data_IF_418270501779
#
_entry.id   IF_418270501779
#
_cell.length_a   1.000
_cell.length_b   1.000
_cell.length_c   1.000
_cell.angle_alpha   90.00
_cell.angle_beta   90.00
_cell.angle_gamma   90.00
#
_symmetry.space_group_name_H-M   'P 1'
#
loop_
_entity.id
_entity.type
_entity.pdbx_description
1 polymer ?
#
# COMPACT_ATOMS: atom_id res chain seq x y z
N UNK A 1 -15.20 -3.78 -16.57
CA UNK A 1 -16.36 -2.82 -16.24
C UNK A 1 -15.83 -2.10 -14.96
N UNK A 2 -14.37 -2.23 -14.23
CA UNK A 2 -13.84 -1.65 -13.37
C UNK A 2 -13.35 -0.23 -13.86
N UNK A 3 -12.44 -0.76 -14.71
CA UNK A 3 -11.90 0.25 -16.04
C UNK A 3 -12.51 1.31 -16.44
N UNK A 4 -13.69 1.05 -17.37
CA UNK A 4 -14.62 1.63 -17.33
C UNK A 4 -14.92 2.47 -16.23
N UNK A 5 -15.32 2.21 -15.19
CA UNK A 5 -16.27 2.98 -14.61
C UNK A 5 -15.15 4.06 -13.90
N UNK A 6 -13.71 3.39 -13.52
CA UNK A 6 -13.19 4.41 -12.77
C UNK A 6 -12.44 5.58 -13.99
N UNK A 7 -12.43 5.02 -15.30
CA UNK A 7 -12.36 6.50 -16.47
C UNK A 7 -13.34 7.37 -16.26
N UNK A 8 -14.37 6.73 -16.74
CA UNK A 8 -15.60 7.91 -16.57
C UNK A 8 -15.47 8.75 -15.08
N UNK A 9 -15.55 8.22 -13.95
CA UNK A 9 -15.23 8.82 -12.99
C UNK A 9 -14.13 10.34 -12.97
N UNK A 10 -12.90 9.85 -13.54
CA UNK A 10 -11.83 10.47 -13.29
C UNK A 10 -11.93 11.21 -15.05
N UNK A 11 -12.49 11.29 -16.05
CA UNK A 11 -12.89 11.85 -17.01
C UNK A 11 -11.83 11.44 -17.69
N UNK A 12 -11.10 10.21 -17.74
CA UNK A 12 -10.51 9.37 -18.83
C UNK A 12 -8.87 10.06 -18.12
N UNK A 13 -9.00 10.26 -17.00
CA UNK A 13 -7.42 10.98 -16.41
C UNK A 13 -6.62 9.89 -15.88
N UNK A 14 -7.10 8.79 -16.19
CA UNK A 14 -6.07 7.53 -15.04
C UNK A 14 -5.92 6.58 -16.19
N UNK A 15 -6.55 6.66 -17.82
CA UNK A 15 -6.27 5.93 -18.92
C UNK A 15 -4.95 6.77 -19.47
N UNK A 16 -4.45 7.15 -18.83
CA UNK A 16 -2.82 7.45 -19.42
C UNK A 16 -1.20 5.89 -19.13
N UNK A 17 -0.14 6.41 -20.30
CA UNK A 17 0.82 5.07 -19.64
C UNK A 17 1.37 5.55 -18.66
N UNK A 18 1.81 4.73 -18.03
CA UNK A 18 2.75 4.93 -16.55
C UNK A 18 3.70 6.23 -17.01
N UNK A 19 4.31 5.58 -18.26
CA UNK A 19 5.37 6.28 -18.96
C UNK A 19 5.13 8.07 -18.89
N UNK A 20 3.72 8.57 -18.71
CA UNK A 20 3.61 9.45 -19.08
C UNK A 20 3.91 10.41 -17.65
N UNK A 21 3.61 9.97 -16.56
CA UNK A 21 3.77 10.24 -15.65
C UNK A 21 4.96 10.70 -15.01
N UNK A 22 6.10 9.92 -15.58
CA UNK A 22 7.94 9.84 -15.60
C UNK A 22 8.05 11.47 -15.05
N UNK A 23 8.18 12.39 -16.24
CA UNK A 23 8.45 13.59 -16.10
C UNK A 23 7.63 14.81 -14.93
N UNK A 24 6.52 14.53 -14.49
CA UNK A 24 5.75 14.86 -13.62
C UNK A 24 6.18 14.83 -12.33
N UNK A 25 6.84 13.56 -12.26
CA UNK A 25 7.57 12.97 -11.08
C UNK A 25 8.81 14.05 -10.94
N UNK A 26 9.78 13.75 -12.13
CA UNK A 26 11.28 14.28 -12.08
C UNK A 26 10.98 15.78 -11.42
N UNK A 27 9.59 16.84 -12.22
CA UNK A 27 9.94 17.73 -11.55
C UNK A 27 9.31 17.98 -10.48
N UNK A 28 9.00 17.49 -9.20
CA UNK A 28 8.69 17.53 -8.42
C UNK A 28 6.79 18.18 -8.81
N UNK A 29 6.24 17.65 -9.67
CA UNK A 29 5.09 18.54 -9.76
C UNK A 29 3.98 17.24 -9.24
N UNK A 30 4.21 15.90 -8.97
CA UNK A 30 3.10 15.25 -8.48
C UNK A 30 4.30 14.35 -7.77
N UNK A 31 4.00 13.75 -6.65
CA UNK A 31 4.49 13.19 -6.15
C UNK A 31 4.88 11.31 -6.74
N UNK A 32 6.14 11.05 -5.92
CA UNK A 32 6.56 9.32 -6.62
C UNK A 32 5.70 8.49 -6.61
N UNK A 33 5.27 7.64 -7.43
CA UNK A 33 4.32 6.55 -7.49
C UNK A 33 4.71 5.53 -7.42
N UNK A 34 4.65 4.61 -6.01
CA UNK A 34 4.57 3.23 -6.57
C UNK A 34 3.22 2.59 -6.18
N UNK A 35 3.27 1.75 -7.27
CA UNK A 35 1.73 0.79 -7.22
C UNK A 35 1.95 -0.79 -7.08
N UNK A 36 2.04 -1.11 -5.96
CA UNK A 36 2.64 -2.54 -5.27
C UNK A 36 1.34 -3.92 -5.73
N UNK A 37 1.61 -5.19 -6.35
CA UNK A 37 0.56 -5.88 -6.41
C UNK A 37 1.99 -7.40 -5.95
N UNK A 38 1.19 -8.16 -5.60
CA UNK A 38 1.39 -9.81 -5.34
C UNK A 38 1.47 -10.93 -6.43
N UNK A 39 2.74 -11.06 -6.71
CA UNK A 39 3.04 -12.40 -7.16
C UNK A 39 2.65 -13.60 -6.80
N UNK A 40 1.30 -14.39 -7.22
CA UNK A 40 0.98 -15.55 -6.54
C UNK A 40 1.78 -16.52 -7.05
N UNK A 41 3.13 -16.56 -7.78
CA UNK A 41 3.86 -18.08 -7.67
C UNK A 41 4.40 -18.31 -6.48
N UNK A 42 5.52 -17.00 -6.24
CA UNK A 42 6.37 -16.81 -5.05
C UNK A 42 6.02 -15.76 -4.01
N UNK A 43 5.04 -14.98 -4.06
CA UNK A 43 4.56 -13.98 -2.65
C UNK A 43 5.30 -12.64 -3.03
N UNK A 44 6.60 -12.84 -3.86
CA UNK A 44 7.22 -11.58 -4.20
C UNK A 44 6.17 -10.26 -4.35
N UNK A 45 6.69 -8.90 -4.09
CA UNK A 45 6.04 -8.06 -4.74
C UNK A 45 6.11 -7.62 -5.98
N UNK A 46 5.01 -6.92 -6.70
CA UNK A 46 5.16 -6.98 -7.92
C UNK A 46 5.07 -5.02 -8.29
N UNK A 47 5.97 -4.71 -7.89
CA UNK A 47 6.31 -3.15 -8.09
C UNK A 47 6.32 -2.65 -9.74
N UNK A 48 5.13 -1.65 -9.66
CA UNK A 48 4.57 -0.68 -11.05
C UNK A 48 5.20 0.82 -10.54
N UNK A 49 5.91 1.56 -11.17
CA UNK A 49 5.95 2.96 -11.22
C UNK A 49 6.96 3.71 -12.45
N UNK A 50 6.24 4.88 -12.76
CA UNK A 50 7.12 5.88 -13.47
C UNK A 50 8.59 5.78 -13.93
N UNK A 51 9.04 5.92 -12.53
CA UNK A 51 10.70 5.74 -12.46
C UNK A 51 11.17 4.07 -12.33
N UNK A 52 12.37 4.07 -12.72
CA UNK A 52 13.08 3.12 -12.17
C UNK A 52 13.27 2.84 -10.63
N UNK A 53 12.83 1.79 -9.58
CA UNK A 53 12.90 1.65 -8.33
C UNK A 53 13.55 -0.02 -8.22
N UNK A 54 14.46 -0.04 -8.62
CA UNK A 54 15.56 -1.24 -8.62
C UNK A 54 16.48 -1.17 -7.23
N UNK A 55 16.03 -0.26 -6.23
CA UNK A 55 16.61 -0.08 -5.40
C UNK A 55 15.48 -0.34 -3.74
N UNK A 56 13.76 -0.56 -4.29
CA UNK A 56 13.91 -1.52 -3.64
C UNK A 56 13.31 -3.12 -3.81
N UNK A 57 13.41 -3.47 -4.32
CA UNK A 57 13.57 -5.05 -4.38
C UNK A 57 13.94 -6.01 -3.26
N UNK A 58 14.88 -5.39 -3.16
CA UNK A 58 15.31 -6.37 -1.80
C UNK A 58 15.67 -4.89 -0.60
N UNK A 59 15.32 -5.64 0.51
CA UNK A 59 15.66 -4.18 1.88
C UNK A 59 16.93 -3.91 1.70
N UNK A 60 17.53 -2.74 2.18
CA UNK A 60 18.46 -2.25 2.33
C UNK A 60 19.41 -1.88 3.79
N UNK A 61 19.71 -3.50 3.80
CA UNK A 61 20.84 -2.87 5.22
C UNK A 61 22.11 -2.66 5.29
N UNK A 62 22.55 -1.50 5.80
CA UNK A 62 24.01 -1.20 6.38
C UNK A 62 24.32 -1.20 7.59
N UNK A 63 25.55 -2.48 7.26
CA UNK A 63 26.15 -2.22 8.68
C UNK A 63 27.91 -1.50 8.87
N UNK A 64 28.48 -1.46 9.96
CA UNK A 64 29.49 -1.04 10.41
C UNK A 64 30.47 -1.68 8.98
N UNK A 65 30.43 -2.71 8.39
CA UNK A 65 31.23 -3.07 7.21
C UNK A 65 30.90 -2.70 5.75
N UNK A 66 29.96 -2.08 6.05
CA UNK A 66 28.95 -1.50 4.67
C UNK A 66 27.88 -2.21 4.08
N UNK A 67 27.29 -2.27 2.89
CA UNK A 67 26.35 -2.77 2.81
C UNK A 67 26.23 -4.06 2.83
N UNK A 68 24.65 -4.66 3.34
CA UNK A 68 25.04 -6.52 3.24
C UNK A 68 24.06 -6.65 1.68
N UNK A 69 24.75 -7.45 1.19
CA UNK A 69 24.40 -7.71 -0.02
C UNK A 69 23.61 -9.50 0.04
N UNK A 70 23.77 -9.75 0.85
CA UNK A 70 22.96 -11.48 0.92
C UNK A 70 21.75 -11.24 1.42
N UNK A 71 21.21 -10.39 0.66
CA UNK A 71 19.21 -9.84 1.35
C UNK A 71 18.59 -10.71 0.25
N UNK A 72 17.96 -11.48 0.45
CA UNK A 72 16.35 -12.23 -0.74
C UNK A 72 15.58 -10.99 -1.86
N UNK A 73 15.88 -11.18 -2.86
CA UNK A 73 15.11 -10.50 -3.41
C UNK A 73 13.85 -10.69 -3.56
N UNK A 74 13.07 -9.48 -2.97
CA UNK A 74 11.95 -9.64 -2.37
C UNK A 74 10.67 -8.81 -3.38
N UNK A 75 11.16 -7.92 -4.44
CA UNK A 75 10.04 -7.46 -5.23
C UNK A 75 10.63 -7.86 -6.76
N UNK A 76 9.47 -7.73 -7.75
CA UNK A 76 10.08 -7.17 -8.95
C UNK A 76 9.72 -5.95 -9.14
N UNK A 77 10.55 -5.08 -10.13
CA UNK A 77 10.58 -3.95 -10.79
C UNK A 77 9.67 -4.44 -12.26
N UNK A 78 8.39 -3.89 -12.46
CA UNK A 78 7.46 -4.64 -13.87
C UNK A 78 8.40 -4.07 -15.02
N UNK A 79 8.49 -2.62 -14.84
CA UNK A 79 9.39 -2.10 -15.96
C UNK A 79 10.80 -2.54 -16.21
N UNK A 80 11.31 -3.12 -15.74
CA UNK A 80 12.81 -3.52 -16.28
C UNK A 80 12.66 -5.53 -15.96
N UNK A 81 11.43 -5.78 -15.54
CA UNK A 81 11.22 -7.83 -15.54
C UNK A 81 10.65 -7.88 -16.85
N UNK A 82 9.93 -6.86 -17.56
CA UNK A 82 8.86 -6.58 -18.88
C UNK A 82 9.41 -5.60 -19.75
N UNK A 83 11.34 -5.36 -19.70
CA UNK A 83 11.32 -4.10 -20.99
C UNK A 83 11.36 -4.90 -22.30
N UNK A 84 12.03 -5.71 -22.26
CA UNK A 84 12.15 -6.60 -23.61
C UNK A 84 10.50 -6.84 -24.69
N UNK A 85 8.96 -6.52 -23.69
CA UNK A 85 7.73 -6.90 -23.70
C UNK A 85 6.94 -5.70 -24.19
N UNK A 86 7.40 -4.66 -23.95
CA UNK A 86 6.64 -2.95 -24.24
C UNK A 86 5.87 -2.71 -22.78
N UNK A 87 6.88 -3.23 -21.50
CA UNK A 87 6.34 -2.40 -20.13
C UNK A 87 6.34 -1.30 -19.79
N UNK A 88 6.69 -0.46 -21.21
CA UNK A 88 6.39 1.19 -20.73
C UNK A 88 4.87 1.18 -21.20
N UNK A 89 4.41 0.22 -21.84
CA UNK A 89 3.05 0.45 -22.57
C UNK A 89 1.81 0.37 -21.80
N UNK A 90 2.27 0.49 -20.22
CA UNK A 90 1.44 -0.38 -19.37
C UNK A 90 0.59 1.20 -19.25
N UNK A 91 -0.89 0.78 -19.17
CA UNK A 91 -1.51 1.99 -18.47
C UNK A 91 -1.68 2.15 -16.66
N UNK A 92 -1.34 3.44 -16.34
CA UNK A 92 -2.09 3.09 -14.84
C UNK A 92 -3.29 2.90 -14.10
N UNK A 93 -4.22 2.40 -15.02
CA UNK A 93 -5.58 2.15 -14.41
C UNK A 93 -5.17 0.65 -14.57
N UNK A 94 -4.00 -0.36 -15.58
CA UNK A 94 -3.60 -1.70 -15.15
C UNK A 94 -3.27 -1.98 -14.05
N UNK A 95 -2.37 -1.21 -13.66
CA UNK A 95 -1.75 -1.09 -12.82
C UNK A 95 -2.22 -0.94 -11.42
N UNK A 96 -2.88 -0.11 -11.35
CA UNK A 96 -3.94 0.02 -10.33
C UNK A 96 -4.97 -1.39 -10.44
N UNK A 97 -5.79 -1.77 -11.19
CA UNK A 97 -6.33 -2.62 -11.22
C UNK A 97 -5.73 -4.24 -10.63
N UNK A 98 -4.41 -4.25 -11.33
CA UNK A 98 -3.67 -5.50 -10.60
C UNK A 98 -3.31 -5.53 -9.18
N UNK A 99 -3.11 -3.96 -8.64
CA UNK A 99 -3.06 -3.74 -7.40
C UNK A 99 -4.38 -4.33 -6.79
N UNK A 100 -5.45 -4.24 -6.80
CA UNK A 100 -6.99 -3.75 -6.57
C UNK A 100 -7.80 -5.04 -6.56
N UNK A 101 -6.96 -6.27 -7.35
CA UNK A 101 -7.52 -7.58 -7.68
C UNK A 101 -7.64 -8.93 -6.46
N UNK A 102 -8.67 -8.27 -5.52
CA UNK A 102 -8.66 -9.00 -4.27
C UNK A 102 -8.93 -10.59 -4.71
N UNK A 103 -8.55 -11.62 -3.98
CA UNK A 103 -9.07 -13.05 -4.23
C UNK A 103 -11.17 -13.25 -3.82
N UNK A 104 -11.38 -13.70 -4.70
CA UNK A 104 -12.58 -14.07 -4.71
C UNK A 104 -13.80 -13.26 -5.04
N UNK A 105 -13.07 -11.86 -5.34
CA UNK A 105 -13.83 -10.55 -6.19
C UNK A 105 -13.24 -10.76 -7.37
N UNK A 106 -12.28 -10.76 -7.83
CA UNK A 106 -11.57 -10.68 -9.13
C UNK A 106 -10.61 -11.12 -8.93
N UNK A 107 -10.79 -12.49 -10.80
CA UNK A 107 -9.51 -12.90 -11.37
C UNK A 107 -8.36 -12.77 -11.25
N UNK A 108 -7.50 -13.50 -10.76
CA UNK A 108 -5.86 -13.22 -10.60
C UNK A 108 -5.64 -12.26 -12.52
N UNK A 109 -4.57 -11.29 -12.05
CA UNK A 109 -4.13 -10.83 -13.60
C UNK A 109 -3.14 -11.91 -14.26
N UNK A 110 -2.89 -12.44 -15.13
CA UNK A 110 -2.29 -12.89 -15.68
C UNK A 110 -1.23 -12.08 -16.28
N UNK A 111 -0.05 -12.21 -16.24
CA UNK A 111 1.49 -11.54 -16.92
C UNK A 111 1.80 -12.49 -18.04
N UNK A 112 2.28 -11.58 -19.46
CA UNK A 112 2.53 -12.48 -20.46
C UNK A 112 4.06 -13.05 -20.44
N UNK A 113 4.11 -14.20 -19.78
CA UNK A 113 5.47 -14.79 -19.86
C UNK A 113 5.29 -16.28 -19.37
N UNK A 114 5.87 -17.37 -19.58
CA UNK A 114 6.58 -18.52 -19.78
C UNK A 114 7.45 -18.84 -19.17
N UNK A 115 7.31 -19.57 -17.91
CA UNK A 115 5.74 -20.10 -17.35
C UNK A 115 5.25 -18.57 -16.72
N UNK A 116 3.96 -19.02 -16.75
CA UNK A 116 2.46 -18.40 -16.64
C UNK A 116 3.03 -17.37 -15.25
N UNK A 117 3.19 -16.27 -15.17
CA UNK A 117 3.13 -15.40 -13.57
C UNK A 117 1.27 -15.05 -13.57
N UNK A 118 1.27 -14.96 -12.67
CA UNK A 118 -0.09 -14.48 -11.97
C UNK A 118 -0.43 -13.63 -10.66
N UNK A 119 -0.60 -12.38 -10.66
CA UNK A 119 -0.68 -11.49 -10.01
C UNK A 119 -1.98 -10.95 -9.41
N UNK A 120 -1.84 -10.66 -7.92
CA UNK A 120 -3.17 -10.43 -7.05
C UNK A 120 -3.27 -8.85 -6.16
N UNK A 121 -3.64 -8.56 -5.44
CA UNK A 121 -4.36 -7.88 -4.45
C UNK A 121 -2.32 -7.80 -3.70
N UNK A 122 -2.11 -6.41 -3.47
CA UNK A 122 -1.28 -5.88 -2.33
C UNK A 122 -1.15 -6.16 -1.33
N UNK A 123 -2.59 -5.94 -0.61
CA UNK A 123 -2.76 -6.25 0.78
C UNK A 123 -2.76 -7.56 1.28
N UNK A 124 -2.61 -8.99 0.41
CA UNK A 124 -2.05 -9.78 0.70
C UNK A 124 -0.75 -9.84 1.27
N UNK A 125 0.15 -8.92 0.77
CA UNK A 125 1.66 -9.08 1.24
C UNK A 125 1.89 -8.15 1.92
N UNK A 126 1.41 -6.57 1.81
CA UNK A 126 1.79 -5.35 2.36
C UNK A 126 0.52 -4.85 2.16
N UNK A 127 -0.68 -4.40 3.20
CA UNK A 127 -1.70 -3.76 3.13
C UNK A 127 -1.70 -2.53 3.78
N UNK A 128 -0.02 -1.27 3.74
CA UNK A 128 -0.76 -0.85 4.69
C UNK A 128 -0.01 0.20 3.71
N UNK A 129 1.56 -0.10 2.88
CA UNK A 129 2.38 0.57 2.01
C UNK A 129 3.88 0.97 3.15
N UNK A 130 3.81 0.91 4.50
CA UNK A 130 4.25 0.89 4.99
C UNK A 130 6.12 0.03 5.33
N UNK A 131 5.86 -0.75 4.17
CA UNK A 131 7.01 -1.72 4.27
C UNK A 131 7.83 -1.16 2.99
N UNK A 132 7.37 -0.79 1.84
CA UNK A 132 7.75 0.01 0.93
C UNK A 132 8.44 1.77 1.72
N UNK A 133 7.76 1.93 2.33
CA UNK A 133 8.04 3.47 2.65
C UNK A 133 8.93 3.27 3.67
N UNK A 134 8.74 2.61 4.23
CA UNK A 134 10.21 1.84 5.28
C UNK A 134 11.36 2.18 4.27
N UNK A 135 11.45 1.25 3.61
CA UNK A 135 12.90 0.31 2.70
C UNK A 135 13.01 1.85 1.83
N UNK A 136 12.11 2.78 1.32
CA UNK A 136 12.08 4.35 0.89
C UNK A 136 13.49 5.14 1.85
N UNK A 137 13.07 5.06 2.69
CA UNK A 137 13.72 5.78 3.78
C UNK A 137 15.14 5.17 3.69
N UNK A 138 15.08 3.89 4.57
CA UNK A 138 16.26 3.47 5.12
C UNK A 138 17.36 3.51 3.65
N UNK A 139 16.94 3.75 2.36
CA UNK A 139 17.97 3.57 1.02
C UNK A 139 18.34 5.04 1.46
N UNK A 140 17.45 6.04 1.22
CA UNK A 140 18.02 7.51 1.42
C UNK A 140 18.11 8.19 2.57
N UNK A 141 18.20 7.59 3.69
CA UNK A 141 18.46 7.69 5.20
C UNK A 141 19.37 9.03 5.05
N UNK A 142 20.43 8.61 4.94
CA UNK A 142 21.19 9.88 4.96
C UNK A 142 21.16 10.87 4.58
N UNK A 143 20.62 11.18 3.00
CA UNK A 143 20.33 12.16 2.70
C UNK A 143 18.94 13.11 3.32
N UNK A 144 18.17 12.02 3.72
CA UNK A 144 17.07 13.05 4.28
C UNK A 144 17.33 13.27 5.58
N UNK A 145 18.02 12.61 6.28
CA UNK A 145 18.59 12.89 7.77
C UNK A 145 19.43 14.48 7.70
N UNK A 146 20.15 14.56 6.61
CA UNK A 146 21.06 16.09 6.29
C UNK A 146 20.36 17.45 5.68
N UNK A 147 18.71 16.63 4.74
CA UNK A 147 18.54 17.59 4.35
C UNK A 147 16.51 18.23 4.85
N UNK A 148 16.82 17.35 5.39
CA UNK A 148 15.43 17.40 6.10
C UNK A 148 14.91 17.38 7.53
N UNK A 149 13.95 18.35 7.72
CA UNK A 149 13.72 18.36 9.37
C UNK A 149 12.65 17.42 10.14
N UNK A 150 12.56 16.38 9.20
CA UNK A 150 11.26 15.04 9.96
C UNK A 150 11.21 14.17 8.70
N UNK A 151 10.06 13.33 9.05
CA UNK A 151 9.57 12.30 8.48
C UNK A 151 8.24 11.85 8.63
N UNK A 152 7.48 11.80 8.08
CA UNK A 152 5.73 11.76 8.75
C UNK A 152 5.42 10.32 7.32
N UNK A 153 5.01 9.52 8.07
CA UNK A 153 4.68 8.11 7.58
C UNK A 153 3.00 8.60 7.78
N UNK A 154 2.01 8.34 6.63
CA UNK A 154 0.65 8.82 6.58
C UNK A 154 0.16 7.48 5.98
N UNK A 155 -0.47 6.67 6.73
CA UNK A 155 -1.06 5.30 6.51
C UNK A 155 -3.03 5.75 5.92
N UNK A 156 -3.54 5.18 5.25
CA UNK A 156 -4.76 5.26 5.22
C UNK A 156 -5.64 3.60 5.18
N UNK A 157 -5.95 3.40 6.29
CA UNK A 157 -6.08 2.15 6.67
C UNK A 157 -8.07 1.88 6.83
N UNK A 158 -8.77 0.84 6.33
CA UNK A 158 -9.91 0.21 6.61
C UNK A 158 -10.76 -0.42 8.12
N UNK A 159 -9.12 -1.10 8.58
CA UNK A 159 -9.69 -1.42 10.25
C UNK A 159 -8.45 -0.34 10.87
N UNK A 160 -9.22 -0.58 12.42
CA UNK A 160 -8.35 -0.33 13.77
C UNK A 160 -6.99 -1.44 13.52
N UNK A 161 -5.75 -0.60 14.13
CA UNK A 161 -4.74 -1.98 14.55
C UNK A 161 -5.79 -2.88 15.66
N UNK A 162 -6.26 -2.00 16.12
CA UNK A 162 -6.87 -3.16 17.80
C UNK A 162 -7.81 -3.68 17.02
N UNK A 163 -8.19 -4.62 16.80
CA UNK A 163 -9.54 -5.19 17.02
C UNK A 163 -9.91 -5.73 18.29
N UNK A 164 -11.42 -5.47 18.46
CA UNK A 164 -12.12 -5.89 19.73
C UNK A 164 -12.60 -7.60 19.08
N UNK A 165 -12.29 -8.22 20.28
CA UNK A 165 -12.59 -9.76 19.69
C UNK A 165 -14.32 -9.92 19.64
N UNK A 166 -15.31 -10.22 18.96
CA UNK A 166 -16.62 -10.30 19.01
C UNK A 166 -16.94 -11.58 19.55
N UNK A 167 -17.33 -12.04 20.83
CA UNK A 167 -17.30 -13.27 20.92
C UNK A 167 -19.16 -13.97 20.60
N UNK A 168 -19.68 -12.90 20.04
CA UNK A 168 -21.27 -13.23 19.64
C UNK A 168 -21.52 -12.96 18.18
N UNK A 169 -20.76 -13.26 17.56
CA UNK A 169 -20.98 -13.70 15.73
C UNK A 169 -21.56 -15.28 15.64
N UNK A 170 -22.81 -14.95 15.37
CA UNK A 170 -23.83 -16.21 15.28
C UNK A 170 -23.24 -17.03 13.89
N UNK A 171 -21.97 -18.17 14.28
CA UNK A 171 -21.59 -19.19 12.79
C UNK A 171 -22.43 -19.50 12.55
N UNK A 172 -23.18 -19.70 10.99
CA UNK A 172 -23.53 -20.50 10.29
C UNK A 172 -22.49 -21.64 9.50
N UNK A 173 -22.99 -22.88 9.35
CA UNK A 173 -22.39 -23.83 9.03
C UNK A 173 -21.53 -23.77 7.54
N UNK A 174 -21.76 -22.53 7.00
CA UNK A 174 -20.51 -22.18 5.67
C UNK A 174 -19.75 -20.70 6.65
N UNK A 175 -19.76 -20.62 7.46
CA UNK A 175 -18.42 -19.38 8.07
C UNK A 175 -18.10 -20.41 8.88
N UNK A 176 -18.32 -21.51 9.60
CA UNK A 176 -17.39 -22.48 10.29
C UNK A 176 -16.32 -23.38 9.07
N UNK A 177 -16.99 -23.58 8.03
CA UNK A 177 -16.33 -24.04 6.89
C UNK A 177 -14.80 -23.00 6.15
N UNK A 178 -15.34 -21.85 6.38
CA UNK A 178 -14.46 -20.67 5.75
C UNK A 178 -13.65 -19.58 6.60
N UNK A 179 -14.11 -20.24 8.28
CA UNK A 179 -13.42 -19.92 9.22
C UNK A 179 -11.71 -19.43 9.33
N UNK A 180 -11.23 -21.16 8.86
CA UNK A 180 -9.56 -21.45 8.61
C UNK A 180 -8.95 -20.20 7.91
N UNK A 181 -9.65 -20.58 6.60
CA UNK A 181 -8.99 -19.22 5.75
C UNK A 181 -9.45 -17.57 5.96
N UNK A 182 -10.34 -17.40 6.53
CA UNK A 182 -10.51 -16.16 7.43
C UNK A 182 -9.21 -15.78 8.29
N UNK A 183 -9.36 -16.78 9.07
CA UNK A 183 -8.24 -16.45 10.54
C UNK A 183 -7.21 -16.46 9.85
N UNK A 184 -6.38 -17.30 8.55
CA UNK A 184 -5.20 -17.24 8.00
C UNK A 184 -5.19 -16.08 7.70
N UNK A 185 -5.73 -15.21 6.63
CA UNK A 185 -5.94 -13.94 6.03
C UNK A 185 -5.73 -12.95 7.12
N UNK A 186 -6.68 -13.17 8.18
CA UNK A 186 -6.44 -11.98 8.99
C UNK A 186 -5.23 -12.00 10.15
N UNK A 187 -4.75 -13.42 10.48
CA UNK A 187 -3.18 -13.28 11.01
C UNK A 187 -2.36 -13.00 9.88
N UNK A 188 -2.41 -13.07 8.46
CA UNK A 188 -1.29 -12.50 7.82
C UNK A 188 -1.31 -10.57 8.18
N UNK A 189 -2.63 -10.07 8.15
CA UNK A 189 -2.64 -8.65 8.18
C UNK A 189 -2.23 -8.14 10.19
N UNK A 190 -2.12 -8.96 10.68
CA UNK A 190 -1.49 -8.78 12.02
C UNK A 190 0.11 -8.96 11.99
N UNK A 191 0.45 -10.22 11.42
CA UNK A 191 1.64 -10.30 11.09
C UNK A 191 2.76 -9.51 10.42
N UNK A 192 1.43 -8.44 9.25
CA UNK A 192 2.11 -7.39 8.31
C UNK A 192 2.12 -6.19 9.63
N UNK A 193 1.13 -5.89 10.23
CA UNK A 193 1.06 -5.13 11.10
C UNK A 193 2.47 -4.88 12.13
N UNK A 194 2.53 -6.25 12.96
CA UNK A 194 3.85 -6.19 14.01
C UNK A 194 5.49 -5.83 13.35
N UNK A 195 5.23 -6.07 11.92
CA UNK A 195 6.56 -6.46 11.04
C UNK A 195 6.67 -4.76 10.46
N UNK A 196 5.92 -4.25 10.67
CA UNK A 196 5.43 -2.81 10.37
C UNK A 196 5.49 -2.29 11.43
N UNK A 197 5.17 -2.04 12.59
CA UNK A 197 5.89 -1.45 13.88
C UNK A 197 7.16 -1.78 14.38
N UNK A 198 7.51 -2.95 14.33
CA UNK A 198 9.22 -3.61 14.73
C UNK A 198 10.15 -2.63 13.72
N UNK A 199 9.74 -2.50 12.22
CA UNK A 199 10.42 -1.74 10.87
C UNK A 199 10.28 -0.08 11.65
N UNK A 200 9.49 0.66 11.87
CA UNK A 200 9.21 1.89 12.53
C UNK A 200 9.86 2.20 13.72
N UNK A 201 9.95 1.05 15.27
CA UNK A 201 10.40 1.29 15.82
C UNK A 201 12.52 1.29 15.53
N UNK A 202 12.55 0.69 14.58
CA UNK A 202 13.78 0.59 14.04
C UNK A 202 14.35 1.61 13.71
N UNK A 203 13.85 2.15 13.24
CA UNK A 203 14.12 3.25 12.08
C UNK A 203 14.29 4.99 13.64
N UNK A 204 13.44 4.77 14.08
CA UNK A 204 13.23 5.81 14.97
C UNK A 204 14.73 5.71 16.13
N UNK A 205 14.74 4.86 16.49
CA UNK A 205 15.65 4.54 17.29
C UNK A 205 16.87 4.77 16.57
N UNK A 206 17.60 4.62 15.07
CA UNK A 206 18.56 4.25 14.66
C UNK A 206 18.39 6.00 13.09
N UNK A 207 17.67 7.05 13.33
CA UNK A 207 17.15 8.12 13.01
C UNK A 207 17.84 9.18 13.70
N UNK A 208 18.53 10.26 12.69
CA UNK A 208 18.58 11.43 13.98
C UNK A 208 17.71 12.24 13.25
N UNK A 209 17.25 12.23 12.48
CA UNK A 209 15.29 13.03 12.04
C UNK A 209 14.52 12.30 13.43
N UNK A 210 13.46 13.22 13.10
CA UNK A 210 11.94 13.12 13.81
C UNK A 210 11.26 12.04 12.94
N UNK A 211 10.84 10.93 13.46
CA UNK A 211 9.81 10.42 12.39
C UNK A 211 8.68 10.06 13.28
N UNK A 212 7.95 10.85 12.45
CA UNK A 212 5.88 10.37 12.52
C UNK A 212 5.24 9.79 11.70
N UNK A 213 4.67 9.29 12.56
CA UNK A 213 3.79 8.18 11.91
C UNK A 213 2.18 8.39 11.83
N UNK A 214 1.27 8.65 10.95
CA UNK A 214 -0.16 9.45 11.47
C UNK A 214 -0.88 8.10 10.81
N UNK A 215 -2.05 7.65 11.79
CA UNK A 215 -2.49 6.59 10.81
C UNK A 215 -4.23 7.63 11.18
N UNK A 216 -5.09 7.49 9.25
CA UNK A 216 -6.03 7.78 9.14
C UNK A 216 -6.60 6.28 9.35
N UNK A 217 -7.72 5.80 9.88
CA UNK A 217 -8.81 4.89 10.03
C UNK A 217 -9.94 5.42 9.41
N UNK A 218 -10.57 4.10 8.64
CA UNK A 218 -12.33 4.22 8.50
C UNK A 218 -12.56 3.48 9.74
N UNK A 219 -12.93 4.04 10.69
CA UNK A 219 -13.93 3.73 12.10
C UNK A 219 -15.25 3.20 11.38
N UNK A 220 -15.92 2.22 11.48
CA UNK A 220 -17.45 2.18 11.32
C UNK A 220 -18.23 2.55 12.22
N UNK A 221 -19.33 3.32 12.20
CA UNK A 221 -19.79 3.72 13.67
C UNK A 221 -21.31 3.01 13.41
N UNK A 222 -21.01 2.95 15.26
CA UNK A 222 -21.10 1.94 15.62
C UNK A 222 -22.95 1.26 14.93
N UNK A 223 -23.73 2.15 14.23
CA UNK A 223 -25.12 2.32 13.73
C UNK A 223 -25.02 1.62 12.42
N UNK A 224 -23.98 1.32 12.11
CA UNK A 224 -24.19 1.21 10.31
C UNK A 224 -23.77 -0.12 10.00
N UNK A 225 -24.09 -0.91 9.04
CA UNK A 225 -23.08 -1.92 8.45
C UNK A 225 -22.08 -1.27 8.06
N UNK A 226 -20.43 -1.93 8.03
CA UNK A 226 -19.74 -1.58 7.55
C UNK A 226 -20.03 -1.10 6.07
N UNK A 227 -19.22 -0.35 5.19
CA UNK A 227 -19.17 -0.67 3.50
C UNK A 227 -18.20 -1.59 3.14
N UNK A 228 -19.16 -1.95 2.31
CA UNK A 228 -18.78 -3.68 1.56
C UNK A 228 -17.17 -3.21 0.77
N UNK A 229 -16.75 -4.27 0.99
CA UNK A 229 -15.13 -4.09 0.00
C UNK A 229 -15.92 -4.28 -1.26
N UNK A 230 -16.31 -3.54 -2.07
CA UNK A 230 -16.88 -3.98 -3.60
C UNK A 230 -17.09 -2.43 -4.34
N UNK A 231 -16.57 -2.75 -5.47
CA UNK A 231 -16.57 -1.46 -6.36
C UNK A 231 -17.97 -0.52 -6.76
N UNK A 232 -18.73 -1.30 -6.32
CA UNK A 232 -20.19 -0.66 -6.34
C UNK A 232 -20.47 -0.33 -5.09
N UNK A 233 -20.41 1.04 -4.26
CA UNK A 233 -20.61 1.17 -3.31
C UNK A 233 -22.36 2.13 -3.39
N UNK A 234 -22.78 2.03 -2.13
CA UNK A 234 -24.29 2.36 -1.98
C UNK A 234 -23.91 4.06 -1.82
N UNK A 235 -24.80 4.66 -1.96
CA UNK A 235 -24.97 6.37 -1.46
C UNK A 235 -24.83 6.44 0.22
N UNK A 236 -25.30 5.23 0.48
CA UNK A 236 -25.18 5.50 2.42
C UNK A 236 -23.64 5.17 2.43
N UNK A 237 -23.05 4.05 2.03
CA UNK A 237 -21.56 3.49 2.17
C UNK A 237 -21.00 4.80 1.75
N UNK A 238 -20.92 5.36 0.73
CA UNK A 238 -20.17 6.72 0.28
C UNK A 238 -20.16 7.66 1.33
N UNK A 239 -21.34 8.08 1.83
CA UNK A 239 -21.83 9.06 3.32
C UNK A 239 -20.78 8.39 4.31
N UNK A 240 -21.15 7.17 4.85
CA UNK A 240 -19.95 6.57 5.68
C UNK A 240 -18.94 6.53 5.85
N UNK A 241 -18.30 6.36 4.55
CA UNK A 241 -16.78 6.58 3.96
C UNK A 241 -16.37 7.87 4.33
N UNK A 242 -17.42 9.15 3.85
CA UNK A 242 -16.88 10.69 3.75
C UNK A 242 -16.77 11.10 5.47
N UNK A 243 -17.70 10.26 6.41
CA UNK A 243 -18.18 10.91 7.56
C UNK A 243 -16.90 10.20 8.38
N UNK A 244 -16.05 9.47 8.12
CA UNK A 244 -14.72 8.72 8.41
C UNK A 244 -13.78 10.00 8.94
N UNK A 245 -13.83 10.78 8.04
CA UNK A 245 -12.82 11.84 8.17
C UNK A 245 -12.93 12.70 8.90
N UNK A 246 -14.27 12.75 9.36
CA UNK A 246 -14.88 13.95 10.50
C UNK A 246 -14.57 13.23 11.80
N UNK A 247 -14.45 12.28 12.09
CA UNK A 247 -14.32 11.13 13.40
C UNK A 247 -13.08 12.16 14.13
N UNK A 248 -13.13 11.59 15.53
CA UNK A 248 -12.36 12.36 16.13
C UNK A 248 -10.71 12.05 16.22
N UNK A 249 -10.21 10.34 15.94
CA UNK A 249 -9.35 10.20 15.77
C UNK A 249 -8.10 10.54 14.71
N UNK A 250 -9.30 11.06 13.27
CA UNK A 250 -8.77 11.49 12.24
C UNK A 250 -8.52 12.81 11.95
N UNK A 251 -9.71 14.02 13.26
CA UNK A 251 -9.28 14.83 13.26
C UNK A 251 -8.37 15.12 14.17
N UNK A 252 -7.66 14.36 15.05
CA UNK A 252 -6.51 14.78 15.79
C UNK A 252 -4.92 14.15 14.53
N UNK A 253 -5.13 13.42 13.81
CA UNK A 253 -4.39 13.01 13.16
C UNK A 253 -4.08 13.94 12.58
N UNK A 254 -5.00 14.97 12.06
CA UNK A 254 -5.35 16.11 10.90
C UNK A 254 -4.53 16.96 11.86
N UNK A 255 -4.69 17.63 12.87
CA UNK A 255 -4.09 18.46 14.01
C UNK A 255 -2.90 18.41 14.24
N UNK A 256 -2.38 17.00 14.22
CA UNK A 256 -1.11 16.58 14.47
C UNK A 256 -0.25 17.14 13.11
N UNK A 257 -1.07 16.66 11.97
CA UNK A 257 -0.57 16.70 10.56
C UNK A 257 -0.07 18.57 10.44
N UNK A 258 -1.05 19.32 10.72
CA UNK A 258 -0.86 20.73 10.37
C UNK A 258 0.45 21.27 11.67
N UNK A 259 0.31 20.70 13.21
CA UNK A 259 1.38 21.11 13.22
C UNK A 259 2.69 20.88 13.09
N UNK A 260 3.41 19.61 12.93
CA UNK A 260 4.39 19.47 12.21
C UNK A 260 4.42 20.00 10.95
N UNK A 261 3.66 19.87 10.23
CA UNK A 261 4.16 21.16 8.53
C UNK A 261 4.24 22.88 9.17
N UNK A 262 3.76 23.22 9.95
CA UNK A 262 4.03 24.36 10.39
C UNK A 262 4.98 24.55 11.51
N UNK A 263 5.56 23.48 12.00
CA UNK A 263 7.09 23.54 12.54
C UNK A 263 8.62 23.47 11.76
N UNK A 264 8.23 23.09 10.39
CA UNK A 264 9.23 22.82 8.98
C UNK A 264 9.22 23.97 8.60
N UNK A 265 8.04 24.96 8.26
CA UNK A 265 8.69 26.38 8.05
C UNK A 265 9.14 27.23 8.66
#
# INVERSE_FOLDING_TARGET
>A
MFDMKLNENTNYTMDKLMSAYMKPEQSGMIPMMIVGATIINDQRFLFFSPQSISYLIKPYIKNSKGYVDDMSTDAVEFSRFFKDKGAGNINFIDALRTNATYPYIMPAVYLPTNPEIKAMDAGIRENSGLAVSTRFYSVFKDWIDANTSGVIFITLRVDNKLREFDVNEKQTYLSELLSPVGSILNNFILLQDYNSDVSLAYLENSSSTDINVLNFNYDQTKKRKKASMSWHLTNDEKRDIKSAFAQENNQQMLKKLKALLKKAD
#
